data_IF_513216203731
#
_entry.id   IF_513216203731
#
_cell.length_a   1.000
_cell.length_b   1.000
_cell.length_c   1.000
_cell.angle_alpha   90.00
_cell.angle_beta   90.00
_cell.angle_gamma   90.00
#
_symmetry.space_group_name_H-M   'P 1'
#
loop_
_entity.id
_entity.type
_entity.pdbx_description
1 polymer ?
#
# COMPACT_ATOMS: atom_id res chain seq x y z
N UNK A 1 -33.19 9.36 -23.20
CA UNK A 1 -33.64 9.12 -21.63
C UNK A 1 -33.13 9.82 -20.96
N UNK A 2 -33.83 11.00 -20.14
CA UNK A 2 -33.11 12.24 -19.37
C UNK A 2 -32.05 11.44 -18.46
N UNK A 3 -31.17 11.35 -17.88
CA UNK A 3 -30.23 10.94 -16.72
C UNK A 3 -30.54 11.63 -16.09
N UNK A 4 -31.23 11.08 -15.22
CA UNK A 4 -31.67 12.10 -13.49
C UNK A 4 -30.23 12.46 -13.21
N UNK A 5 -29.39 13.82 -12.94
CA UNK A 5 -28.27 14.01 -12.35
C UNK A 5 -28.49 13.39 -11.51
N UNK A 6 -27.12 12.55 -10.76
CA UNK A 6 -26.80 11.90 -9.23
C UNK A 6 -26.89 13.12 -8.49
N UNK A 7 -27.55 12.83 -7.63
CA UNK A 7 -28.30 13.24 -6.32
C UNK A 7 -26.89 12.90 -5.01
N UNK A 8 -26.31 14.62 -4.50
CA UNK A 8 -25.87 14.05 -3.50
C UNK A 8 -26.47 14.83 -2.50
N UNK A 9 -26.25 14.13 -1.16
CA UNK A 9 -26.43 14.94 0.21
C UNK A 9 -25.40 15.12 0.76
N UNK A 10 -25.37 16.20 1.50
CA UNK A 10 -24.05 16.56 1.89
C UNK A 10 -24.16 15.73 3.29
N UNK A 11 -22.94 15.49 4.18
CA UNK A 11 -23.01 15.53 5.47
C UNK A 11 -23.56 13.54 5.74
N UNK A 12 -23.82 12.75 4.62
CA UNK A 12 -24.73 11.40 4.75
C UNK A 12 -24.25 10.69 3.61
N UNK A 13 -23.72 9.01 3.57
CA UNK A 13 -22.92 8.39 3.07
C UNK A 13 -24.25 8.09 1.54
N UNK A 14 -23.59 8.21 0.90
CA UNK A 14 -23.77 8.01 -0.75
C UNK A 14 -23.66 7.18 -1.60
N UNK A 15 -24.31 6.14 -1.86
CA UNK A 15 -23.49 5.11 -2.60
C UNK A 15 -23.44 5.69 -4.41
N UNK A 16 -22.31 5.15 -4.85
CA UNK A 16 -22.39 5.09 -6.41
C UNK A 16 -22.22 4.03 -6.75
N UNK A 17 -22.71 3.09 -7.76
CA UNK A 17 -22.14 1.47 -8.57
C UNK A 17 -21.44 2.00 -10.01
N UNK A 18 -21.80 3.08 -10.08
CA UNK A 18 -20.54 3.26 -11.81
C UNK A 18 -19.60 4.28 -11.72
N UNK A 19 -18.62 4.04 -12.60
CA UNK A 19 -17.75 5.41 -12.87
C UNK A 19 -18.55 6.44 -13.42
N UNK A 20 -19.26 6.02 -14.17
CA UNK A 20 -19.78 8.12 -14.76
C UNK A 20 -20.76 8.77 -13.18
N UNK A 21 -21.01 7.68 -12.78
CA UNK A 21 -21.95 8.50 -11.68
C UNK A 21 -20.48 8.90 -10.62
N UNK A 22 -19.81 8.33 -10.03
CA UNK A 22 -18.82 9.37 -9.25
C UNK A 22 -18.47 10.18 -9.49
N UNK A 23 -17.88 9.90 -11.38
CA UNK A 23 -17.05 11.09 -11.87
C UNK A 23 -17.92 12.41 -11.59
N UNK A 24 -19.02 12.33 -12.06
CA UNK A 24 -20.12 13.74 -12.18
C UNK A 24 -20.32 14.26 -11.16
N UNK A 25 -20.41 13.78 -9.67
CA UNK A 25 -20.11 13.75 -8.48
C UNK A 25 -19.09 14.57 -7.90
N UNK A 26 -18.13 13.94 -8.30
CA UNK A 26 -16.57 13.93 -7.95
C UNK A 26 -16.38 15.49 -8.67
N UNK A 27 -16.84 15.66 -9.75
CA UNK A 27 -16.56 16.96 -10.69
C UNK A 27 -17.48 18.40 -9.73
N UNK A 28 -18.37 18.17 -10.08
CA UNK A 28 -19.20 18.93 -8.81
C UNK A 28 -18.73 19.61 -7.86
N UNK A 29 -18.43 18.22 -6.67
CA UNK A 29 -17.96 19.05 -5.87
C UNK A 29 -16.90 19.94 -5.51
N UNK A 30 -15.65 19.39 -6.63
CA UNK A 30 -14.40 20.09 -7.25
C UNK A 30 -14.93 21.54 -7.43
N UNK A 31 -15.84 21.78 -8.49
CA UNK A 31 -16.30 23.21 -8.83
C UNK A 31 -17.36 24.07 -7.59
N UNK A 32 -16.92 23.41 -6.87
CA UNK A 32 -17.65 24.43 -5.37
C UNK A 32 -16.48 24.47 -4.50
N UNK A 33 -15.29 24.18 -4.34
CA UNK A 33 -14.25 23.99 -4.46
C UNK A 33 -14.24 23.25 -3.16
N UNK A 34 -14.79 22.40 -2.59
CA UNK A 34 -14.23 21.41 -2.01
C UNK A 34 -13.08 20.45 -2.42
N UNK A 35 -12.41 20.10 -1.58
CA UNK A 35 -11.48 18.85 -2.35
C UNK A 35 -11.80 17.41 -2.14
N UNK A 36 -11.52 16.68 -3.24
CA UNK A 36 -11.38 15.36 -2.97
C UNK A 36 -10.62 14.35 -2.46
N UNK A 37 -11.27 13.36 -1.49
CA UNK A 37 -9.77 12.46 -1.14
C UNK A 37 -10.12 10.84 -1.43
N UNK A 38 -9.36 10.63 -2.01
CA UNK A 38 -9.58 8.85 -2.31
C UNK A 38 -9.02 7.73 -1.18
N UNK A 39 -9.62 7.02 -0.76
CA UNK A 39 -9.35 5.57 0.02
C UNK A 39 -9.51 4.46 -0.73
N UNK A 40 -8.75 3.74 -1.89
CA UNK A 40 -9.03 2.95 -2.35
C UNK A 40 -9.24 1.36 -1.70
N UNK A 41 -10.06 0.71 -1.64
CA UNK A 41 -10.27 -0.80 -1.07
C UNK A 41 -10.50 -1.82 -1.67
N UNK A 42 -10.59 -2.93 -0.94
CA UNK A 42 -11.20 -4.08 -1.73
C UNK A 42 -12.53 -4.86 -1.05
N UNK A 43 -12.71 -3.73 0.43
CA UNK A 43 -13.67 -4.36 1.28
C UNK A 43 -13.25 -5.19 2.05
N UNK A 44 -13.49 -5.72 3.01
CA UNK A 44 -13.72 -5.89 4.23
C UNK A 44 -13.02 -5.65 5.50
N UNK A 45 -13.39 -3.99 5.72
CA UNK A 45 -12.58 -3.22 5.88
C UNK A 45 -12.53 -3.22 7.53
N UNK A 46 -11.71 -3.11 7.93
CA UNK A 46 -11.05 -3.17 9.40
C UNK A 46 -10.18 -1.83 9.74
N UNK A 47 -9.92 -1.68 11.31
CA UNK A 47 -9.22 -0.65 11.84
C UNK A 47 -8.22 0.40 10.78
N UNK A 48 -7.36 -0.67 9.89
CA UNK A 48 -5.97 -0.33 9.58
C UNK A 48 -6.64 0.26 7.90
N UNK A 49 -8.01 0.37 7.53
CA UNK A 49 -9.15 0.94 6.61
C UNK A 49 -9.79 2.43 7.40
N UNK A 50 -10.21 2.64 8.31
CA UNK A 50 -10.46 3.07 9.13
C UNK A 50 -9.44 4.58 9.66
N UNK A 51 -7.97 4.14 9.62
CA UNK A 51 -6.87 4.54 9.49
C UNK A 51 -6.78 5.53 8.89
N UNK A 52 -6.83 4.86 7.35
CA UNK A 52 -6.74 5.85 5.80
C UNK A 52 -8.13 7.05 6.04
N UNK A 53 -9.06 6.56 6.36
CA UNK A 53 -10.42 7.72 6.28
C UNK A 53 -10.27 8.79 7.24
N UNK A 54 -9.66 8.46 8.41
CA UNK A 54 -9.77 9.16 9.56
C UNK A 54 -8.12 10.30 8.94
N UNK A 55 -7.39 9.78 8.23
CA UNK A 55 -6.48 10.55 8.05
C UNK A 55 -6.77 11.38 6.11
N UNK A 56 -7.81 10.68 5.94
CA UNK A 56 -7.97 11.58 4.66
C UNK A 56 -9.54 12.60 4.82
N UNK A 57 -9.93 12.44 6.22
CA UNK A 57 -10.85 13.38 6.82
C UNK A 57 -10.33 14.74 7.25
N UNK A 58 -9.18 14.45 7.53
CA UNK A 58 -8.33 15.50 8.41
C UNK A 58 -8.21 16.85 7.64
N UNK A 59 -8.17 16.27 6.15
CA UNK A 59 -7.73 18.02 5.50
C UNK A 59 -8.94 18.36 5.27
N UNK A 60 -8.75 19.84 5.39
CA UNK A 60 -9.93 20.71 5.53
C UNK A 60 -10.43 20.95 4.60
N UNK A 61 -11.95 20.54 3.80
CA UNK A 61 -13.00 20.77 2.98
C UNK A 61 -13.07 19.46 2.52
N UNK A 62 -12.73 18.58 2.92
CA UNK A 62 -12.32 16.80 2.40
C UNK A 62 -13.71 16.73 2.32
N UNK A 63 -13.92 15.95 0.76
CA UNK A 63 -15.00 15.04 0.74
C UNK A 63 -14.20 13.64 0.26
N UNK A 64 -14.49 12.32 1.95
CA UNK A 64 -13.32 11.03 1.05
C UNK A 64 -14.59 10.29 0.61
N UNK A 65 -14.18 10.10 -0.78
CA UNK A 65 -14.49 8.91 -1.89
C UNK A 65 -13.73 7.44 -0.95
N UNK A 66 -14.34 6.49 -0.81
CA UNK A 66 -13.89 5.47 -0.58
C UNK A 66 -14.60 4.23 -1.50
N UNK A 67 -13.57 4.04 -2.08
CA UNK A 67 -14.01 2.65 -3.10
C UNK A 67 -13.66 1.26 -2.78
N UNK A 68 -15.07 0.30 -2.63
CA UNK A 68 -15.16 -1.10 -2.23
C UNK A 68 -15.41 -1.72 -3.62
N UNK A 69 -14.14 -2.03 -4.20
CA UNK A 69 -14.05 -3.11 -5.31
C UNK A 69 -12.77 -4.36 -5.32
N UNK A 70 -13.50 -5.62 -4.78
CA UNK A 70 -12.10 -6.86 -5.44
C UNK A 70 -12.32 -6.53 -7.00
N UNK A 71 -11.26 -6.14 -7.28
CA UNK A 71 -10.54 -5.99 -8.64
C UNK A 71 -10.19 -7.49 -9.10
N UNK A 72 -10.37 -7.75 -9.72
CA UNK A 72 -10.35 -9.28 -10.30
C UNK A 72 -8.65 -9.41 -11.50
N UNK A 73 -8.35 -8.43 -11.79
CA UNK A 73 -7.18 -8.25 -12.63
C UNK A 73 -5.51 -8.55 -12.07
N UNK A 74 -6.12 -8.32 -10.42
CA UNK A 74 -4.55 -8.37 -9.48
C UNK A 74 -4.76 -9.59 -8.44
N UNK A 75 -6.03 -10.64 -9.24
CA UNK A 75 -5.61 -11.87 -8.74
C UNK A 75 -5.01 -13.41 -9.80
N UNK A 76 -4.23 -13.85 -9.21
CA UNK A 76 -3.39 -14.51 -10.32
C UNK A 76 -4.37 -15.82 -10.44
N UNK A 77 -4.32 -17.07 -10.98
CA UNK A 77 -4.71 -18.24 -11.15
C UNK A 77 -4.63 -19.06 -9.92
N UNK A 78 -5.46 -19.47 -9.16
CA UNK A 78 -5.47 -20.24 -7.98
C UNK A 78 -4.84 -19.10 -6.31
N UNK A 79 -5.48 -18.06 -6.97
CA UNK A 79 -5.22 -16.98 -5.47
C UNK A 79 -6.89 -16.76 -5.11
N UNK A 80 -6.75 -16.00 -4.00
CA UNK A 80 -8.14 -16.36 -3.37
C UNK A 80 -9.24 -14.87 -3.75
N UNK A 81 -9.12 -14.83 -4.96
CA UNK A 81 -10.54 -14.39 -5.57
C UNK A 81 -12.03 -14.68 -5.09
N UNK A 82 -11.92 -15.91 -4.94
CA UNK A 82 -13.40 -16.20 -4.85
C UNK A 82 -13.65 -16.22 -3.37
N UNK A 83 -12.74 -16.80 -2.33
CA UNK A 83 -12.56 -16.89 -1.11
C UNK A 83 -12.70 -15.46 -0.65
N UNK A 84 -12.27 -14.18 -1.27
CA UNK A 84 -12.11 -13.04 -0.81
C UNK A 84 -13.23 -12.32 0.21
N UNK A 85 -13.38 -11.62 1.21
CA UNK A 85 -14.56 -11.87 1.77
C UNK A 85 -15.40 -10.25 0.99
N UNK A 86 -16.54 -10.56 1.08
CA UNK A 86 -17.70 -9.87 0.44
C UNK A 86 -18.61 -9.24 1.96
N UNK A 87 -18.19 -8.48 1.99
CA UNK A 87 -18.92 -7.71 3.56
C UNK A 87 -19.21 -6.04 3.24
N UNK A 88 -20.07 -5.80 2.16
CA UNK A 88 -20.68 -4.40 1.48
C UNK A 88 -21.89 -3.95 2.98
N UNK A 89 -22.59 -4.37 3.43
CA UNK A 89 -23.08 -4.24 4.08
C UNK A 89 -22.79 -3.55 5.67
N UNK A 90 -21.86 -4.23 6.10
CA UNK A 90 -21.27 -3.99 7.01
C UNK A 90 -19.99 -3.16 6.60
N UNK A 91 -19.52 -2.93 5.63
CA UNK A 91 -18.37 -2.01 4.79
C UNK A 91 -18.93 -0.36 4.93
N UNK A 92 -20.47 -0.44 4.83
CA UNK A 92 -21.38 0.96 4.38
C UNK A 92 -21.41 1.15 5.66
N UNK A 93 -22.03 0.70 7.20
CA UNK A 93 -22.17 1.01 8.06
C UNK A 93 -20.56 1.89 9.18
N UNK A 94 -19.45 0.82 8.61
CA UNK A 94 -18.84 1.51 8.91
C UNK A 94 -18.36 2.84 8.37
N UNK A 95 -18.43 2.68 7.26
CA UNK A 95 -18.01 4.00 6.45
C UNK A 95 -18.83 5.43 7.17
N UNK A 96 -20.29 4.41 7.19
CA UNK A 96 -21.40 5.74 7.92
C UNK A 96 -20.68 6.35 8.89
N UNK A 97 -20.20 5.61 10.15
CA UNK A 97 -19.45 5.59 11.56
C UNK A 97 -18.32 6.76 11.21
N UNK A 98 -17.68 6.39 10.28
CA UNK A 98 -16.44 7.43 9.77
C UNK A 98 -16.84 8.33 8.72
N UNK A 99 -18.12 9.13 8.82
CA UNK A 99 -18.04 10.28 8.05
C UNK A 99 -18.09 10.29 6.76
N UNK A 100 -17.40 9.25 6.20
CA UNK A 100 -17.79 9.29 5.11
C UNK A 100 -18.71 9.27 3.97
N UNK A 101 -18.51 10.20 2.97
CA UNK A 101 -20.02 10.80 1.92
C UNK A 101 -19.88 10.02 0.78
N UNK A 102 -18.91 9.24 0.29
CA UNK A 102 -19.08 8.49 -1.33
C UNK A 102 -18.47 7.31 -0.64
N UNK A 103 -19.47 6.18 -1.16
CA UNK A 103 -19.10 4.93 -1.18
C UNK A 103 -19.07 4.66 -2.73
N UNK A 104 -18.11 4.78 -3.48
CA UNK A 104 -18.11 3.79 -4.72
C UNK A 104 -18.15 2.11 -4.88
N UNK A 105 -18.83 1.64 -5.29
CA UNK A 105 -19.58 0.30 -5.14
C UNK A 105 -19.23 -0.20 -6.51
N UNK A 106 -18.52 -0.21 -7.59
CA UNK A 106 -18.53 -0.76 -8.89
C UNK A 106 -18.56 -2.39 -8.82
N UNK A 107 -19.22 -2.63 -9.91
CA UNK A 107 -19.18 -4.33 -10.28
C UNK A 107 -17.92 -4.53 -11.85
N UNK A 108 -17.39 -5.32 -11.29
CA UNK A 108 -16.18 -6.13 -12.43
C UNK A 108 -16.68 -5.31 -13.92
N UNK A 109 -17.87 -5.93 -14.45
CA UNK A 109 -18.65 -5.76 -15.28
C UNK A 109 -19.17 -4.09 -15.85
N UNK A 110 -19.22 -3.14 -14.81
CA UNK A 110 -18.59 -1.91 -14.80
C UNK A 110 -17.73 -0.82 -14.92
N UNK A 111 -16.69 -1.92 -14.37
CA UNK A 111 -15.02 -1.29 -14.74
C UNK A 111 -14.39 -1.40 -15.74
N UNK A 112 -14.85 -2.68 -16.15
CA UNK A 112 -14.34 -3.36 -17.41
C UNK A 112 -15.28 -3.97 -18.36
N UNK A 113 -16.44 -3.08 -18.59
CA UNK A 113 -17.51 -3.71 -19.62
C UNK A 113 -17.56 -4.34 -20.81
N UNK A 114 -15.93 -4.42 -21.59
CA UNK A 114 -15.59 -4.72 -22.66
C UNK A 114 -14.66 -5.49 -22.34
N UNK A 115 -14.12 -6.46 -21.05
CA UNK A 115 -12.66 -6.62 -20.58
C UNK A 115 -11.69 -5.83 -20.62
N UNK A 116 -10.85 -6.24 -19.89
CA UNK A 116 -9.13 -5.33 -19.68
C UNK A 116 -8.60 -5.33 -21.08
N UNK A 117 -8.43 -4.51 -21.91
CA UNK A 117 -8.35 -3.86 -23.59
C UNK A 117 -6.50 -3.19 -23.28
N UNK A 118 -6.57 -2.17 -22.12
CA UNK A 118 -5.64 -1.91 -21.68
C UNK A 118 -5.07 -2.05 -20.55
N UNK A 119 -3.39 -2.37 -20.24
CA UNK A 119 -3.10 -2.45 -18.38
C UNK A 119 -2.05 -1.36 -18.61
N UNK A 120 -1.71 -0.82 -17.46
CA UNK A 120 -0.21 -0.20 -16.50
C UNK A 120 0.95 -1.50 -16.90
N UNK A 121 1.83 -1.46 -17.08
CA UNK A 121 3.21 -1.98 -17.02
C UNK A 121 3.74 -1.88 -15.87
N UNK A 122 4.30 -2.48 -14.77
CA UNK A 122 5.13 -2.22 -13.83
C UNK A 122 6.38 -1.84 -14.06
N UNK A 123 7.02 -2.25 -14.70
CA UNK A 123 8.12 -1.60 -14.77
C UNK A 123 8.95 -2.63 -14.00
N UNK A 124 10.49 -2.81 -13.58
CA UNK A 124 11.30 -3.92 -13.34
C UNK A 124 11.24 -4.24 -12.22
N UNK A 125 10.59 -3.35 -11.34
CA UNK A 125 10.16 -3.21 -9.67
C UNK A 125 8.90 -3.97 -9.77
N UNK A 126 7.78 -3.57 -10.60
CA UNK A 126 7.37 -5.12 -10.53
C UNK A 126 7.14 -6.56 -10.62
N UNK A 127 8.25 -7.38 -10.95
CA UNK A 127 8.82 -8.59 -11.53
C UNK A 127 9.70 -8.96 -9.52
N UNK A 128 9.74 -8.21 -9.08
CA UNK A 128 10.52 -8.09 -7.66
C UNK A 128 9.87 -8.04 -6.43
N UNK A 129 10.61 -8.95 -5.48
CA UNK A 129 9.47 -9.24 -4.17
C UNK A 129 8.47 -9.95 -3.97
N UNK A 130 7.21 -9.25 -4.37
CA UNK A 130 5.83 -9.99 -4.26
C UNK A 130 5.59 -9.75 -6.12
N UNK A 131 6.28 -9.18 -6.79
CA UNK A 131 5.72 -9.05 -8.21
C UNK A 131 6.49 -10.80 -8.79
N UNK A 132 7.95 -11.31 -7.81
CA UNK A 132 8.13 -12.25 -8.39
C UNK A 132 7.38 -13.54 -8.15
N UNK A 133 6.64 -13.68 -6.38
CA UNK A 133 5.83 -14.59 -6.03
C UNK A 133 4.35 -14.00 -7.11
N UNK A 134 3.87 -13.21 -7.45
CA UNK A 134 2.44 -12.67 -8.32
C UNK A 134 3.20 -11.92 -9.39
N UNK A 135 3.33 -12.45 -10.74
CA UNK A 135 3.91 -11.85 -11.57
C UNK A 135 2.72 -11.11 -12.07
N UNK A 136 1.34 -11.23 -11.96
CA UNK A 136 0.10 -10.32 -12.74
C UNK A 136 -0.27 -9.22 -11.82
N UNK A 137 0.20 -9.68 -10.50
CA UNK A 137 -0.97 -8.85 -9.68
C UNK A 137 -0.13 -7.29 -9.56
N UNK A 138 0.49 -6.72 -10.18
CA UNK A 138 1.16 -5.23 -10.09
C UNK A 138 0.50 -4.41 -11.24
N UNK A 139 0.36 -5.42 -12.44
CA UNK A 139 -0.14 -4.76 -13.51
C UNK A 139 -1.52 -4.96 -13.74
N UNK A 140 -2.48 -5.95 -12.87
CA UNK A 140 -3.82 -5.69 -12.68
C UNK A 140 -4.33 -4.82 -11.19
N UNK A 141 -3.64 -4.34 -10.48
CA UNK A 141 -3.38 -3.28 -9.35
C UNK A 141 -3.01 -2.38 -9.59
N UNK A 142 -1.79 -1.86 -10.22
CA UNK A 142 -1.63 -0.43 -11.24
C UNK A 142 -2.67 0.14 -11.72
N UNK A 143 -3.30 -0.92 -12.54
CA UNK A 143 -4.76 -0.86 -13.76
C UNK A 143 -5.92 -0.48 -13.02
N UNK A 144 -6.01 -0.82 -12.14
CA UNK A 144 -7.78 -0.74 -11.54
C UNK A 144 -7.15 0.67 -10.88
N UNK A 145 -5.78 1.16 -9.93
CA UNK A 145 -5.75 2.50 -9.32
C UNK A 145 -5.55 3.68 -10.43
N UNK A 146 -5.12 3.51 -11.27
CA UNK A 146 -5.07 4.21 -12.42
C UNK A 146 -6.84 4.80 -12.85
N UNK A 147 -7.16 3.86 -13.10
CA UNK A 147 -8.76 3.63 -13.44
C UNK A 147 -9.60 4.57 -12.71
N UNK A 148 -9.28 4.15 -11.55
CA UNK A 148 -9.97 4.94 -9.95
C UNK A 148 -9.52 6.81 -10.05
N UNK A 149 -8.02 6.84 -10.29
CA UNK A 149 -7.50 8.32 -10.27
C UNK A 149 -8.45 9.20 -11.28
N UNK A 150 -8.30 8.54 -12.45
CA UNK A 150 -8.83 9.01 -13.24
C UNK A 150 -10.40 9.38 -13.58
N UNK A 151 -11.18 7.91 -12.74
CA UNK A 151 -12.72 8.32 -12.78
C UNK A 151 -13.10 9.48 -11.47
N UNK A 152 -12.26 9.28 -10.60
CA UNK A 152 -12.68 10.29 -8.94
C UNK A 152 -11.86 11.42 -9.25
N UNK A 153 -10.79 11.59 -10.19
CA UNK A 153 -9.96 12.91 -9.93
C UNK A 153 -9.89 13.70 -8.59
N UNK A 154 -9.31 12.66 -7.60
CA UNK A 154 -9.03 13.26 -6.05
C UNK A 154 -8.27 13.92 -6.03
N UNK A 155 -7.53 15.15 -5.03
CA UNK A 155 -6.30 15.66 -5.09
C UNK A 155 -5.49 15.28 -4.06
N UNK A 156 -5.99 14.00 -3.19
CA UNK A 156 -5.35 13.17 -2.96
C UNK A 156 -5.71 12.19 -2.52
N UNK A 157 -4.91 10.80 -2.68
CA UNK A 157 -5.37 9.13 -2.98
C UNK A 157 -4.50 8.62 -1.59
N UNK A 158 -4.86 8.03 -0.71
CA UNK A 158 -4.66 7.06 0.51
C UNK A 158 -4.20 5.84 0.36
N UNK A 159 -2.91 5.26 0.95
CA UNK A 159 -2.40 3.75 0.66
C UNK A 159 -2.27 3.45 1.91
N UNK A 160 -1.99 2.14 2.67
CA UNK A 160 -1.68 1.77 3.96
C UNK A 160 -0.21 1.52 3.47
N UNK A 161 0.64 1.84 4.32
CA UNK A 161 2.39 1.69 3.97
C UNK A 161 2.55 0.04 4.19
N UNK A 162 1.52 -0.75 4.83
CA UNK A 162 1.93 -2.21 4.78
C UNK A 162 1.87 -3.09 3.55
N UNK A 163 1.30 -2.17 2.42
CA UNK A 163 1.54 -2.90 0.82
C UNK A 163 2.79 -1.87 0.29
N UNK A 164 3.86 -2.03 1.06
CA UNK A 164 4.86 -0.84 1.10
C UNK A 164 5.45 -0.83 -0.66
N UNK A 165 5.55 -2.27 -0.99
CA UNK A 165 6.01 -1.81 -2.50
C UNK A 165 4.67 -1.68 -3.48
N UNK A 166 3.28 -1.55 -3.24
CA UNK A 166 2.10 -1.00 -3.71
C UNK A 166 2.33 0.07 -3.60
N UNK A 167 2.39 0.66 -2.75
CA UNK A 167 2.80 2.23 -2.86
C UNK A 167 3.95 3.04 -3.17
N UNK A 168 4.80 2.28 -3.13
CA UNK A 168 6.00 2.55 -4.32
C UNK A 168 5.56 2.50 -5.83
N UNK A 169 5.03 1.64 -6.30
CA UNK A 169 4.53 1.47 -7.84
C UNK A 169 3.57 2.93 -8.14
N UNK A 170 2.62 2.39 -6.98
CA UNK A 170 1.65 3.50 -7.63
C UNK A 170 2.55 5.06 -7.22
N UNK A 171 3.37 5.57 -6.37
CA UNK A 171 3.99 6.72 -6.36
C UNK A 171 4.68 6.94 -7.75
N UNK A 172 5.59 5.40 -8.47
CA UNK A 172 5.55 5.31 -9.47
C UNK A 172 5.14 5.74 -10.55
N UNK A 173 4.03 5.43 -11.08
CA UNK A 173 3.08 5.31 -11.49
C UNK A 173 2.58 6.60 -12.03
N UNK A 174 2.09 7.17 -10.82
CA UNK A 174 1.64 8.84 -10.98
C UNK A 174 2.64 9.99 -10.93
N UNK A 175 3.80 9.71 -10.98
CA UNK A 175 5.34 10.13 -11.44
C UNK A 175 5.64 10.41 -12.77
N UNK A 176 5.48 9.08 -13.38
CA UNK A 176 5.77 8.73 -14.54
C UNK A 176 5.01 8.95 -15.92
N UNK A 177 3.63 8.80 -15.69
CA UNK A 177 2.94 9.68 -16.13
C UNK A 177 2.14 11.17 -16.21
N UNK A 178 2.34 11.72 -15.18
CA UNK A 178 2.34 12.52 -14.72
C UNK A 178 0.63 13.10 -14.63
N UNK A 179 0.42 12.17 -13.65
CA UNK A 179 -1.28 12.36 -12.85
C UNK A 179 -0.95 13.09 -11.73
N UNK A 180 -1.97 14.50 -11.58
CA UNK A 180 -1.92 15.53 -11.08
C UNK A 180 -2.78 14.90 -9.64
N UNK A 181 -2.19 14.21 -8.57
CA UNK A 181 -2.38 13.52 -7.62
C UNK A 181 -1.42 12.93 -6.46
N UNK A 182 -1.44 13.80 -5.14
CA UNK A 182 -0.78 13.52 -3.87
C UNK A 182 -0.85 11.85 -3.68
N UNK A 183 0.15 11.40 -3.69
CA UNK A 183 -0.09 10.05 -2.99
C UNK A 183 0.32 9.79 -1.79
N UNK A 184 -0.22 9.69 -0.37
CA UNK A 184 -0.23 9.87 1.05
C UNK A 184 0.16 8.53 1.45
N UNK A 185 1.02 7.88 1.83
CA UNK A 185 1.50 6.57 2.61
C UNK A 185 0.47 6.72 4.29
N UNK A 186 -0.02 6.07 4.39
CA UNK A 186 -0.37 6.15 6.24
C UNK A 186 0.20 4.69 7.03
N UNK A 187 0.89 4.91 7.77
CA UNK A 187 1.59 4.29 8.86
C UNK A 187 0.33 2.91 9.11
N UNK A 188 1.23 1.28 9.36
CA UNK A 188 0.63 0.18 9.82
C UNK A 188 -0.04 0.47 10.80
N UNK A 189 -1.02 0.18 10.62
CA UNK A 189 -1.72 -0.37 11.72
C UNK A 189 -1.64 -1.77 12.46
N UNK A 190 -1.61 -1.67 13.70
CA UNK A 190 -1.24 -3.20 14.45
C UNK A 190 -2.22 -3.20 15.62
N UNK A 191 -2.24 -4.76 15.65
CA UNK A 191 -3.03 -5.35 16.62
C UNK A 191 -2.23 -4.67 17.91
N UNK A 192 -2.95 -5.20 19.25
CA UNK A 192 -2.48 -5.46 20.25
C UNK A 192 -0.78 -5.67 20.64
N UNK A 193 -0.48 -7.01 20.42
CA UNK A 193 0.61 -7.49 20.19
C UNK A 193 1.43 -7.46 18.99
N UNK A 194 1.06 -6.23 18.08
CA UNK A 194 1.95 -5.96 17.62
C UNK A 194 1.89 -6.53 15.82
N UNK A 195 1.14 -7.56 16.10
CA UNK A 195 0.58 -8.25 14.45
C UNK A 195 0.24 -7.14 13.36
N UNK A 196 0.50 -7.24 12.23
CA UNK A 196 -0.04 -5.91 11.18
C UNK A 196 -1.23 -6.54 10.62
N UNK A 197 -2.62 -5.55 10.73
CA UNK A 197 -3.23 -5.54 10.81
C UNK A 197 -3.64 -5.82 9.23
N UNK A 198 -4.71 -7.04 8.99
CA UNK A 198 -4.75 -7.88 7.71
C UNK A 198 -6.56 -8.26 7.37
N UNK A 199 -6.94 -8.66 6.36
CA UNK A 199 -8.13 -9.18 6.09
C UNK A 199 -7.82 -10.87 6.04
N UNK A 200 -6.94 -10.81 5.94
CA UNK A 200 -5.90 -12.19 5.91
C UNK A 200 -5.79 -12.86 7.06
N UNK A 201 -6.08 -11.82 8.38
CA UNK A 201 -5.47 -12.58 9.35
C UNK A 201 -6.79 -13.76 9.82
N UNK A 202 -7.78 -13.44 9.94
CA UNK A 202 -8.95 -14.21 9.93
C UNK A 202 -8.94 -15.69 9.13
N UNK A 203 -7.46 -15.96 8.83
CA UNK A 203 -7.84 -17.20 7.94
C UNK A 203 -6.67 -17.94 8.71
N UNK A 204 -6.11 -17.23 10.16
CA UNK A 204 -5.06 -17.70 10.56
C UNK A 204 -6.20 -18.89 12.04
N UNK A 205 -5.52 -20.14 12.20
CA UNK A 205 -5.99 -20.82 13.67
C UNK A 205 -5.46 -20.18 14.49
N UNK A 206 -6.11 -20.64 16.24
CA UNK A 206 -5.48 -19.80 17.05
C UNK A 206 -4.04 -20.00 16.95
N UNK A 207 -3.26 -21.06 16.92
CA UNK A 207 -1.94 -21.64 17.12
C UNK A 207 -1.46 -20.72 16.08
N UNK A 208 -1.50 -20.47 14.29
CA UNK A 208 -1.23 -19.39 13.58
C UNK A 208 -0.90 -18.14 13.84
N UNK A 209 -2.44 -17.88 14.79
CA UNK A 209 -2.24 -16.73 14.80
C UNK A 209 -1.21 -16.12 16.34
N UNK A 210 -1.06 -16.99 17.13
CA UNK A 210 -0.36 -16.53 18.02
C UNK A 210 1.76 -16.47 17.54
N UNK A 211 1.83 -17.57 16.76
CA UNK A 211 3.33 -17.42 15.85
C UNK A 211 3.44 -16.33 15.45
N UNK A 212 2.46 -16.25 13.88
CA UNK A 212 2.24 -14.85 13.35
C UNK A 212 2.99 -13.27 14.24
N UNK A 213 2.69 -13.06 15.51
CA UNK A 213 3.21 -12.18 16.09
C UNK A 213 4.93 -12.16 15.84
N UNK A 214 5.48 -13.31 15.33
CA UNK A 214 6.99 -13.35 15.04
C UNK A 214 7.31 -12.52 13.96
N UNK A 215 6.39 -12.19 12.86
CA UNK A 215 6.68 -11.11 11.55
C UNK A 215 7.19 -9.74 12.48
N UNK A 216 6.44 -9.13 13.30
CA UNK A 216 6.59 -7.99 13.87
C UNK A 216 7.35 -7.78 14.85
N UNK A 217 7.92 -9.08 15.49
CA UNK A 217 9.06 -9.26 16.13
C UNK A 217 10.12 -9.11 15.49
N UNK A 218 10.29 -9.82 14.15
CA UNK A 218 11.65 -9.82 14.01
C UNK A 218 11.81 -8.42 13.05
N UNK A 219 10.80 -8.16 12.42
CA UNK A 219 11.04 -6.64 12.10
C UNK A 219 11.94 -5.67 13.48
N UNK A 220 10.93 -5.87 14.24
CA UNK A 220 11.53 -4.46 15.43
C UNK A 220 13.40 -5.41 16.09
N UNK A 221 13.36 -6.85 15.99
CA UNK A 221 15.12 -7.08 16.38
C UNK A 221 15.95 -6.56 15.13
N UNK A 222 15.49 -6.44 14.00
CA UNK A 222 15.87 -6.27 12.95
C UNK A 222 15.91 -4.17 12.87
N UNK A 223 15.30 -3.38 13.27
CA UNK A 223 15.27 -2.11 13.71
C UNK A 223 16.00 -1.79 14.67
N UNK A 224 16.15 -2.73 15.75
CA UNK A 224 16.95 -2.74 16.93
C UNK A 224 18.19 -2.43 16.88
N UNK A 225 18.68 -3.36 15.69
CA UNK A 225 20.05 -4.00 15.07
C UNK A 225 20.80 -2.69 14.30
N UNK A 226 20.00 -1.78 14.07
CA UNK A 226 20.33 -0.81 13.04
C UNK A 226 21.69 -0.02 13.14
N UNK A 227 22.09 0.33 14.46
CA UNK A 227 23.65 0.72 14.78
C UNK A 227 24.83 -0.32 14.65
N UNK A 228 24.38 -1.61 14.06
CA UNK A 228 25.31 -2.46 13.59
C UNK A 228 25.47 -2.27 11.76
N UNK A 229 24.63 -1.99 11.13
CA UNK A 229 24.43 -1.71 9.60
C UNK A 229 23.42 -2.50 9.28
N UNK A 230 23.47 -2.77 7.63
CA UNK A 230 22.46 -3.66 7.12
C UNK A 230 22.64 -5.16 7.10
N UNK A 231 23.48 -5.45 7.75
CA UNK A 231 23.93 -6.72 7.96
C UNK A 231 23.32 -7.46 9.14
N UNK A 232 23.50 -6.54 10.24
CA UNK A 232 23.22 -6.68 11.54
C UNK A 232 21.88 -6.51 11.63
N UNK A 233 21.24 -6.16 11.11
CA UNK A 233 19.42 -5.95 10.66
C UNK A 233 19.13 -7.01 10.20
N UNK A 234 19.68 -7.20 9.26
CA UNK A 234 18.99 -8.66 8.55
C UNK A 234 19.60 -10.39 9.46
N UNK A 235 20.54 -10.10 10.06
CA UNK A 235 20.84 -11.04 10.93
C UNK A 235 19.90 -11.15 12.08
N UNK A 236 19.89 -10.12 12.71
CA UNK A 236 18.92 -10.16 13.98
C UNK A 236 17.34 -10.52 13.79
N UNK A 237 17.26 -9.85 12.21
CA UNK A 237 15.26 -10.51 11.57
C UNK A 237 15.52 -11.60 11.95
N UNK A 238 16.73 -12.58 11.29
CA UNK A 238 16.66 -13.82 11.09
C UNK A 238 16.45 -15.23 12.07
N UNK A 239 17.17 -13.86 12.75
CA UNK A 239 17.18 -15.30 14.18
C UNK A 239 16.12 -15.38 15.07
N UNK A 240 15.07 -14.12 14.54
CA UNK A 240 13.72 -14.66 15.50
C UNK A 240 12.97 -15.05 14.36
N UNK A 241 13.26 -15.54 13.35
CA UNK A 241 12.21 -16.44 12.59
C UNK A 241 13.13 -18.07 12.89
N UNK A 242 14.01 -17.84 12.82
CA UNK A 242 14.77 -19.54 13.52
C UNK A 242 13.96 -19.83 14.87
N UNK A 243 13.57 -19.40 15.53
CA UNK A 243 13.55 -20.16 16.17
C UNK A 243 11.57 -20.17 16.37
N UNK A 244 10.85 -20.08 14.84
CA UNK A 244 9.78 -20.36 14.73
C UNK A 244 9.70 -20.91 13.17
N UNK A 245 9.87 -22.37 12.94
CA UNK A 245 9.88 -23.40 12.18
C UNK A 245 8.52 -23.33 11.52
N UNK A 246 7.84 -23.33 11.79
CA UNK A 246 6.75 -23.05 11.37
C UNK A 246 6.06 -21.66 10.56
N UNK A 247 6.92 -20.86 10.43
CA UNK A 247 6.76 -19.71 9.72
C UNK A 247 8.06 -19.76 8.06
N UNK A 248 7.22 -19.89 7.21
CA UNK A 248 7.90 -20.23 5.93
C UNK A 248 8.63 -19.00 5.15
N UNK A 249 9.62 -18.42 5.41
CA UNK A 249 10.18 -17.09 4.97
C UNK A 249 10.10 -17.23 3.72
N UNK A 250 9.40 -16.43 3.05
CA UNK A 250 9.37 -16.20 1.05
C UNK A 250 10.82 -15.30 1.02
N UNK A 251 10.25 -13.92 1.40
CA UNK A 251 11.84 -13.21 1.39
C UNK A 251 11.47 -12.29 2.72
N UNK A 252 12.78 -11.90 2.90
CA UNK A 252 13.29 -10.72 4.53
C UNK A 252 14.26 -10.17 3.61
N UNK A 253 14.33 -8.89 3.13
CA UNK A 253 14.70 -7.67 2.24
C UNK A 253 15.04 -6.27 2.99
N UNK A 254 16.09 -5.86 3.28
CA UNK A 254 16.46 -4.38 3.67
C UNK A 254 16.60 -3.71 2.36
N UNK A 255 15.79 -2.80 1.99
CA UNK A 255 15.97 -1.68 0.72
C UNK A 255 15.83 -0.24 1.20
N UNK A 256 16.42 0.23 0.07
CA UNK A 256 16.33 1.68 0.24
C UNK A 256 14.43 2.50 0.19
N UNK A 257 14.40 3.58 0.34
CA UNK A 257 12.75 3.84 0.73
C UNK A 257 12.10 3.71 -0.75
N UNK A 258 12.84 3.74 -1.82
CA UNK A 258 11.84 3.69 -3.51
C UNK A 258 12.33 1.68 -3.48
N UNK A 259 12.53 1.02 -3.07
CA UNK A 259 12.89 -0.13 -2.94
C UNK A 259 14.12 -0.68 -3.44
N UNK A 260 15.08 0.25 -3.94
CA UNK A 260 16.07 0.25 -4.71
C UNK A 260 17.22 -0.67 -3.35
N UNK A 261 18.31 -0.91 -3.88
CA UNK A 261 19.54 -1.48 -2.97
C UNK A 261 19.24 -0.77 -1.35
N UNK A 262 19.76 -1.33 -0.47
CA UNK A 262 20.13 -1.02 0.86
C UNK A 262 21.00 0.04 0.78
N UNK A 263 20.65 1.59 1.27
CA UNK A 263 21.76 2.27 1.21
C UNK A 263 22.42 1.97 2.73
N UNK A 264 24.16 2.06 2.70
CA UNK A 264 24.95 1.91 3.52
C UNK A 264 24.38 2.76 5.38
N UNK A 265 23.76 3.82 5.21
CA UNK A 265 23.33 4.68 6.19
C UNK A 265 22.44 5.70 5.57
N UNK A 266 21.12 6.54 6.27
CA UNK A 266 20.13 6.78 6.29
C UNK A 266 18.61 5.68 5.99
N UNK A 267 17.42 6.37 5.55
CA UNK A 267 16.57 5.46 5.39
C UNK A 267 16.67 4.18 4.81
N UNK A 268 15.80 3.20 5.38
CA UNK A 268 16.18 1.79 4.71
C UNK A 268 14.57 1.58 5.08
N UNK A 269 13.91 0.46 4.64
CA UNK A 269 12.95 -0.23 5.04
C UNK A 269 13.30 -1.70 5.02
N UNK A 270 12.83 -2.29 5.98
CA UNK A 270 13.10 -3.94 6.37
C UNK A 270 11.82 -4.44 5.62
N UNK A 271 11.60 -5.37 4.95
CA UNK A 271 10.29 -6.34 4.38
C UNK A 271 10.39 -7.77 4.66
N UNK A 272 9.39 -8.16 5.01
CA UNK A 272 8.96 -10.02 5.14
C UNK A 272 8.19 -10.04 4.29
N UNK A 273 7.81 -11.15 3.57
CA UNK A 273 6.66 -12.21 3.14
C UNK A 273 7.07 -13.68 3.86
N UNK A 274 5.59 -13.82 4.11
CA UNK A 274 5.89 -15.65 4.60
C UNK A 274 4.74 -16.61 4.82
N UNK A 275 4.96 -17.54 4.43
CA UNK A 275 3.59 -18.29 4.94
C UNK A 275 3.59 -18.69 6.34
N UNK A 276 2.13 -18.83 6.55
CA UNK A 276 2.03 -20.00 8.26
C UNK A 276 0.64 -20.13 7.90
N UNK A 277 0.87 -22.03 7.91
CA UNK A 277 -0.45 -22.68 7.11
C UNK A 277 -0.15 -22.72 5.46
N UNK A 278 -1.46 -22.38 5.13
CA UNK A 278 -2.16 -21.67 3.89
C UNK A 278 -1.88 -20.70 3.99
N UNK A 279 -2.07 -19.52 5.01
CA UNK A 279 -1.83 -18.20 4.81
C UNK A 279 -0.79 -17.15 4.58
N UNK A 280 -0.98 -16.42 3.58
CA UNK A 280 0.50 -15.42 2.93
C UNK A 280 0.35 -14.20 4.03
N UNK A 281 1.24 -13.99 4.59
CA UNK A 281 1.30 -12.71 5.39
C UNK A 281 2.51 -11.53 4.75
N UNK A 282 2.21 -10.50 4.97
CA UNK A 282 3.31 -9.30 4.78
C UNK A 282 3.43 -8.06 5.79
N UNK A 283 4.67 -8.08 6.08
CA UNK A 283 4.78 -6.97 7.06
C UNK A 283 6.11 -6.16 6.49
N UNK A 284 6.26 -5.03 7.04
CA UNK A 284 7.39 -3.99 6.61
C UNK A 284 7.27 -2.67 7.59
N UNK A 285 8.77 -2.50 7.94
CA UNK A 285 9.33 -1.05 8.82
C UNK A 285 10.50 -0.30 8.30
N UNK A 286 9.83 0.69 8.90
CA UNK A 286 11.30 1.67 8.39
C UNK A 286 12.39 1.42 9.05
N UNK A 287 13.69 1.55 8.86
CA UNK A 287 14.94 1.30 9.40
C UNK A 287 15.47 2.62 9.13
N UNK A 288 16.18 3.28 10.63
CA UNK A 288 16.99 4.23 10.17
C UNK A 288 18.60 3.74 10.47
N UNK A 289 19.19 3.58 9.75
CA UNK A 289 20.73 2.97 9.55
C UNK A 289 21.64 4.61 9.45
N UNK A 290 22.15 4.62 11.32
CA UNK A 290 23.07 5.73 11.86
C UNK A 290 24.35 5.63 10.68
N UNK A 291 24.59 7.15 10.30
CA UNK A 291 25.77 7.25 9.61
C UNK A 291 26.85 7.08 10.48
N UNK A 292 27.42 6.12 10.04
CA UNK A 292 29.68 6.16 10.74
C UNK A 292 29.93 7.17 11.30
N UNK A 293 30.34 7.76 12.45
CA UNK A 293 31.92 8.58 12.72
C UNK A 293 32.37 8.60 10.83
N UNK A 294 32.35 10.23 10.78
CA UNK A 294 33.31 10.16 9.90
C UNK A 294 35.05 9.70 10.60
N UNK A 295 35.22 8.74 10.30
CA UNK A 295 36.72 8.14 10.56
C UNK A 295 37.56 8.89 9.27
N UNK A 296 37.95 9.98 10.13
CA UNK A 296 39.41 10.77 9.07
C UNK A 296 39.42 10.01 8.10
N UNK A 297 39.55 10.62 7.12
CA UNK A 297 40.04 9.62 6.13
C UNK A 297 41.47 10.33 6.17
N UNK A 298 42.39 9.33 6.48
CA UNK A 298 43.89 9.18 6.33
C UNK A 298 44.41 8.46 5.19
N UNK A 299 43.88 9.23 4.23
CA UNK A 299 44.04 9.04 2.51
C UNK A 299 45.26 9.98 2.28
N UNK A 300 46.74 9.60 2.14
CA UNK A 300 47.58 10.25 1.88
C UNK A 300 47.36 10.95 0.66
N UNK A 301 48.30 12.04 1.00
CA UNK A 301 48.36 13.50 -0.47
C UNK A 301 49.19 12.19 -1.14
N UNK A 302 48.55 12.31 -2.24
CA UNK A 302 49.25 12.27 -3.97
C UNK A 302 49.21 13.36 -4.75
N UNK A 303 50.16 14.37 -4.65
CA UNK A 303 50.66 15.72 -5.05
C UNK A 303 50.41 15.39 -6.81
N UNK A 304 49.66 15.45 -7.37
CA UNK A 304 49.55 15.46 -9.19
C UNK A 304 49.31 16.77 -9.63
N UNK A 305 50.27 17.59 -9.58
CA UNK A 305 50.69 19.23 -10.16
C UNK A 305 50.01 19.16 -11.76
N UNK A 306 48.31 19.53 -11.78
CA UNK A 306 48.41 19.45 -13.16
C UNK A 306 48.73 21.20 -13.76
N UNK A 307 49.57 20.70 -14.47
CA UNK A 307 50.34 22.39 -15.21
C UNK A 307 49.48 22.61 -16.63
N UNK A 308 48.65 23.53 -16.49
CA UNK A 308 47.84 24.26 -17.87
C UNK A 308 49.24 25.12 -18.27
N UNK A 309 49.62 24.10 -19.26
CA UNK A 309 49.89 24.94 -20.37
C UNK A 309 49.09 26.10 -21.07
N UNK A 310 49.12 27.41 -21.83
CA UNK A 310 48.78 28.34 -22.78
C UNK A 310 48.16 27.84 -24.23
#
# INVERSE_FOLDING_TARGET
MSTRAAQFSAGELNTYPTPRTVAEVSRALRHTGRRVMLVPTMGALHEGHRALIRTATRVPGAVVVVSIFVNPLQFGAGEDLDAYPRTLDSDLELLSDEGVEIAFTPTASSMYPDGPRTTVHPGPLGADLEGGSRPTHFAGMLTVVLKLLQIVRPDRAFFGEKDYQQLVLVRQMVSDLNIDVRIVGVPTVRESDGLAMSSRNRFLDSEQRELAVALSSCLLAGRYAASGGPAAVLDAARAVLDEVPAIHTEYLELRGPSLEPAPRFGSARLLIAAHLGGTRLLDNIEIDLPGGEFAPDTGGADEHEITWRN
#
